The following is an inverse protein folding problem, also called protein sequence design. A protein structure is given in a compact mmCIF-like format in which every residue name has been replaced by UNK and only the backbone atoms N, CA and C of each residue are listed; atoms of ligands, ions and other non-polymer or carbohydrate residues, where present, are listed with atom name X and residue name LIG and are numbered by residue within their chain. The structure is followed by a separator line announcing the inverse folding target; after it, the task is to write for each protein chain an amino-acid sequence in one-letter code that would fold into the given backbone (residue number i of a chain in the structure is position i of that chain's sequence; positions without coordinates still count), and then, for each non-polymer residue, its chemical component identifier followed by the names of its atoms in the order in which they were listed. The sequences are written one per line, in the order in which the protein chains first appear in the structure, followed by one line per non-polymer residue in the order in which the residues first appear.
data_IF_913958274318
#
_entry.id   IF_913958274318
#
_cell.length_a   1.000
_cell.length_b   1.000
_cell.length_c   1.000
_cell.angle_alpha   90.00
_cell.angle_beta   90.00
_cell.angle_gamma   90.00
#
_symmetry.space_group_name_H-M   'P 1'
#
loop_
_entity.id
_entity.type
_entity.pdbx_description
1 polymer ?
#
# COMPACT_ATOMS: atom_id res chain seq x y z
N UNK A 1 -26.10 30.36 65.47
CA UNK A 1 -24.30 29.71 65.16
C UNK A 1 -24.90 28.63 64.61
N UNK A 2 -25.50 28.52 63.57
CA UNK A 2 -24.73 28.72 62.16
C UNK A 2 -23.51 28.96 61.91
N UNK A 3 -23.25 27.58 60.92
CA UNK A 3 -22.19 27.33 60.21
C UNK A 3 -21.59 26.16 59.73
N UNK A 4 -22.45 25.32 58.91
CA UNK A 4 -21.87 24.23 57.88
C UNK A 4 -20.89 25.26 56.99
N UNK A 5 -19.86 24.79 55.88
CA UNK A 5 -19.78 23.92 54.80
C UNK A 5 -18.81 22.93 54.67
N UNK A 6 -19.36 22.17 53.44
CA UNK A 6 -18.58 22.09 52.51
C UNK A 6 -17.79 20.70 52.18
N UNK A 7 -18.30 19.86 51.81
CA UNK A 7 -17.46 18.57 51.29
C UNK A 7 -16.69 19.04 50.03
N UNK A 8 -15.22 18.64 50.12
CA UNK A 8 -14.23 18.69 49.26
C UNK A 8 -14.18 17.60 48.40
N UNK A 9 -15.17 17.78 47.18
CA UNK A 9 -15.59 17.61 46.63
C UNK A 9 -14.21 17.56 45.20
N UNK A 10 -12.91 16.82 45.39
CA UNK A 10 -11.56 17.01 44.68
C UNK A 10 -11.67 17.14 43.21
N UNK A 11 -12.70 17.54 42.23
CA UNK A 11 -12.29 18.39 41.05
C UNK A 11 -10.71 18.51 40.57
N UNK A 12 -10.25 17.29 40.40
CA UNK A 12 -9.45 17.70 39.33
C UNK A 12 -9.31 18.18 38.19
N UNK A 13 -9.09 19.18 37.70
CA UNK A 13 -8.67 19.97 36.61
C UNK A 13 -8.15 18.45 35.50
N UNK A 14 -8.68 17.51 35.18
CA UNK A 14 -7.75 17.02 34.16
C UNK A 14 -8.19 17.78 32.93
N UNK A 15 -6.94 18.83 32.50
CA UNK A 15 -6.43 19.54 31.68
C UNK A 15 -6.82 18.44 30.00
N UNK A 16 -7.91 19.06 29.39
CA UNK A 16 -8.03 18.40 27.79
C UNK A 16 -6.70 18.51 26.94
N UNK A 17 -5.47 18.68 27.62
CA UNK A 17 -4.15 18.80 27.40
C UNK A 17 -3.65 17.42 26.23
N UNK A 18 -4.44 16.20 26.83
CA UNK A 18 -3.93 15.42 26.06
C UNK A 18 -4.81 14.59 24.86
N UNK A 19 -6.05 15.84 24.47
CA UNK A 19 -6.73 15.61 23.51
C UNK A 19 -5.60 16.10 22.00
N UNK A 20 -4.86 16.45 22.39
CA UNK A 20 -3.97 17.01 21.08
C UNK A 20 -3.29 16.18 19.99
N UNK A 21 -2.93 14.87 20.56
CA UNK A 21 -2.74 14.05 19.85
C UNK A 21 -3.46 13.17 19.36
N UNK A 22 -4.67 13.79 19.06
CA UNK A 22 -5.44 13.05 17.95
C UNK A 22 -5.04 14.18 16.60
N UNK A 23 -3.91 13.30 16.21
CA UNK A 23 -4.34 12.70 14.78
C UNK A 23 -4.91 13.80 13.82
N UNK A 24 -4.66 14.59 12.97
CA UNK A 24 -4.67 14.91 11.81
C UNK A 24 -5.92 14.12 11.49
N UNK A 25 -7.25 15.38 11.35
CA UNK A 25 -8.74 14.86 10.72
C UNK A 25 -8.07 14.01 9.37
N UNK A 26 -9.42 13.06 9.32
CA UNK A 26 -8.74 12.10 7.93
C UNK A 26 -9.13 13.04 6.61
N UNK A 27 -10.10 13.67 6.57
CA UNK A 27 -10.11 14.78 5.75
C UNK A 27 -8.49 16.07 6.29
N UNK A 28 -8.12 16.25 7.44
CA UNK A 28 -6.80 17.42 6.81
C UNK A 28 -5.48 16.16 5.98
N UNK A 29 -5.72 15.03 6.47
CA UNK A 29 -4.68 14.23 5.85
C UNK A 29 -5.00 13.92 4.59
N UNK A 30 -6.05 13.94 3.69
CA UNK A 30 -6.60 13.69 2.56
C UNK A 30 -6.33 15.16 1.91
N UNK A 31 -6.79 16.61 2.67
CA UNK A 31 -6.39 17.52 2.27
C UNK A 31 -5.49 17.85 1.79
N UNK A 32 -3.99 17.81 2.46
CA UNK A 32 -2.66 17.62 2.67
C UNK A 32 -2.34 17.17 1.54
N UNK A 33 -2.05 15.26 1.06
CA UNK A 33 -2.03 14.63 0.07
C UNK A 33 -2.68 15.44 -1.19
N UNK A 34 -3.92 15.45 -1.23
CA UNK A 34 -4.61 16.02 -2.72
C UNK A 34 -3.66 17.52 -2.96
N UNK A 35 -3.53 18.26 -2.03
CA UNK A 35 -2.74 19.71 -2.60
C UNK A 35 -1.37 18.91 -2.96
N UNK A 36 -0.48 18.37 -2.18
CA UNK A 36 0.87 17.42 -2.86
C UNK A 36 0.10 16.60 -4.06
N UNK A 37 -0.27 15.74 -4.63
CA UNK A 37 -0.84 15.22 -5.29
C UNK A 37 -1.19 16.64 -6.80
N UNK A 38 -2.16 17.71 -6.41
CA UNK A 38 -1.75 18.68 -7.24
C UNK A 38 -0.81 18.94 -7.66
N UNK A 39 0.02 19.24 -6.55
CA UNK A 39 1.34 19.77 -7.01
C UNK A 39 2.24 19.42 -7.99
N UNK A 40 2.36 18.20 -7.68
CA UNK A 40 2.55 16.90 -8.42
C UNK A 40 2.46 16.96 -10.09
N UNK A 41 0.92 17.02 -10.28
CA UNK A 41 0.43 17.02 -11.62
C UNK A 41 1.01 18.34 -12.36
N UNK A 42 0.75 19.07 -11.49
CA UNK A 42 1.38 20.69 -12.46
C UNK A 42 3.18 20.52 -12.35
N UNK A 43 3.85 20.12 -12.04
CA UNK A 43 5.22 19.63 -11.79
C UNK A 43 5.27 18.75 -13.07
N UNK A 44 4.57 17.29 -13.62
CA UNK A 44 4.72 16.60 -14.61
C UNK A 44 4.09 17.74 -15.66
N UNK A 45 2.97 18.27 -15.78
CA UNK A 45 2.67 19.22 -16.91
C UNK A 45 3.71 20.18 -17.07
N UNK A 46 4.85 21.12 -16.59
CA UNK A 46 5.79 21.68 -16.44
C UNK A 46 6.76 20.41 -16.98
N UNK A 47 7.30 20.03 -16.74
CA UNK A 47 8.08 18.89 -17.26
C UNK A 47 7.89 18.08 -18.50
N UNK A 48 7.08 17.66 -19.07
CA UNK A 48 6.78 17.74 -19.86
C UNK A 48 6.95 18.86 -21.08
N UNK A 49 5.93 19.92 -20.79
CA UNK A 49 6.44 20.98 -21.71
C UNK A 49 8.08 21.31 -22.05
N UNK A 50 8.70 20.93 -20.88
CA UNK A 50 10.49 21.23 -20.96
C UNK A 50 10.94 20.08 -21.79
N UNK A 51 10.74 18.68 -21.91
CA UNK A 51 11.04 17.68 -22.58
C UNK A 51 11.91 16.90 -21.56
N UNK A 52 12.17 17.21 -20.34
CA UNK A 52 12.89 16.17 -19.33
C UNK A 52 12.30 15.14 -19.18
N UNK A 53 12.56 14.01 -19.55
CA UNK A 53 11.64 12.61 -19.78
C UNK A 53 11.85 12.46 -18.56
N UNK A 54 13.49 12.34 -17.68
CA UNK A 54 13.79 11.50 -16.96
C UNK A 54 12.82 12.48 -15.11
N UNK A 55 12.86 13.24 -15.29
CA UNK A 55 12.63 14.09 -14.71
C UNK A 55 10.98 13.87 -14.00
N UNK A 56 10.26 13.85 -15.71
CA UNK A 56 8.87 13.21 -15.73
C UNK A 56 8.36 11.98 -15.41
N UNK A 57 9.35 11.03 -15.18
CA UNK A 57 9.36 9.49 -14.59
C UNK A 57 9.24 9.72 -13.48
N UNK A 58 10.27 10.04 -12.84
CA UNK A 58 10.33 10.56 -11.46
C UNK A 58 9.37 10.83 -10.63
N UNK A 59 8.71 12.29 -11.55
CA UNK A 59 7.54 12.92 -10.60
C UNK A 59 5.83 12.07 -11.19
N UNK A 60 6.46 11.18 -12.59
CA UNK A 60 5.02 10.13 -12.41
C UNK A 60 4.75 9.27 -11.55
N UNK A 61 5.70 8.58 -11.35
CA UNK A 61 6.60 7.30 -9.58
C UNK A 61 5.62 8.14 -8.44
N UNK A 62 6.42 9.24 -8.26
CA UNK A 62 5.62 10.37 -7.25
C UNK A 62 4.57 10.28 -7.30
N UNK A 63 4.04 10.17 -8.49
CA UNK A 63 2.04 10.74 -9.04
C UNK A 63 1.36 9.50 -8.74
N UNK A 64 2.08 8.53 -8.56
CA UNK A 64 1.61 7.00 -9.01
C UNK A 64 1.32 6.83 -7.39
N UNK A 65 2.48 7.25 -6.92
CA UNK A 65 2.06 6.15 -5.21
C UNK A 65 1.39 7.60 -4.45
N UNK A 66 1.01 9.02 -4.40
CA UNK A 66 0.29 9.39 -3.69
C UNK A 66 -0.94 8.88 -4.33
N UNK A 67 -1.46 9.09 -5.12
CA UNK A 67 -2.63 8.26 -6.17
C UNK A 67 -2.95 6.81 -4.90
N UNK A 68 -2.05 6.09 -5.13
CA UNK A 68 -2.68 4.77 -4.24
C UNK A 68 -3.26 5.02 -2.97
N UNK A 69 -2.14 6.51 -1.89
CA UNK A 69 -2.20 6.47 -0.89
C UNK A 69 -3.83 6.90 -0.83
N UNK A 70 -3.87 8.27 -1.55
CA UNK A 70 -5.62 9.02 -1.55
C UNK A 70 -6.69 7.70 -2.15
N UNK A 71 -6.21 6.84 -2.86
CA UNK A 71 -7.68 5.35 -2.82
C UNK A 71 -7.95 4.88 -1.77
N UNK A 72 -6.66 5.04 -1.06
CA UNK A 72 -7.58 4.10 0.27
C UNK A 72 -7.74 5.13 1.06
N UNK A 73 -8.42 6.28 0.94
CA UNK A 73 -8.57 7.44 2.13
C UNK A 73 -10.08 7.50 1.41
N UNK A 74 -10.38 7.73 0.17
CA UNK A 74 -11.20 8.65 -0.60
C UNK A 74 -11.43 7.25 -2.26
N UNK A 75 -12.70 7.43 -2.40
CA UNK A 75 -12.98 7.22 -4.02
C UNK A 75 -12.00 7.48 -5.02
N UNK A 76 -11.92 6.70 -5.82
CA UNK A 76 -11.26 7.26 -7.13
C UNK A 76 -11.86 8.93 -7.48
N UNK A 77 -13.29 8.26 -7.92
CA UNK A 77 -14.20 9.49 -8.67
C UNK A 77 -13.84 10.72 -8.22
N UNK A 78 -13.79 10.94 -7.11
CA UNK A 78 -13.55 12.33 -5.83
C UNK A 78 -12.39 12.62 -6.48
N UNK A 79 -11.33 12.32 -6.16
CA UNK A 79 -10.04 12.14 -6.94
C UNK A 79 -9.68 12.26 -7.95
N UNK A 80 -10.09 11.95 -8.87
CA UNK A 80 -10.25 12.58 -10.34
C UNK A 80 -10.77 13.60 -11.08
N UNK A 81 -11.66 14.43 -10.14
CA UNK A 81 -12.40 15.52 -10.20
C UNK A 81 -11.53 16.50 -9.66
N UNK A 82 -10.49 16.15 -8.40
CA UNK A 82 -9.24 16.81 -8.25
C UNK A 82 -8.16 17.63 -8.98
N UNK A 83 -8.44 16.79 -10.20
CA UNK A 83 -7.23 17.04 -11.09
C UNK A 83 -7.49 16.83 -12.28
N UNK A 84 -8.92 17.44 -12.47
CA UNK A 84 -9.37 17.42 -13.97
C UNK A 84 -9.25 16.10 -14.52
N UNK A 85 -9.68 15.05 -13.79
CA UNK A 85 -9.74 14.11 -15.05
C UNK A 85 -8.29 13.61 -15.26
N UNK A 86 -7.24 13.66 -14.59
CA UNK A 86 -5.49 13.67 -14.92
C UNK A 86 -5.48 11.76 -13.97
N UNK A 87 -4.76 11.18 -14.94
CA UNK A 87 -4.44 10.00 -14.74
C UNK A 87 -3.08 9.45 -14.67
N UNK A 88 -2.19 9.71 -13.82
CA UNK A 88 -0.68 9.57 -14.39
C UNK A 88 -0.39 8.13 -14.75
N UNK A 89 -1.39 7.09 -14.74
CA UNK A 89 -1.00 5.98 -15.28
C UNK A 89 -1.23 5.85 -16.75
N UNK A 90 -2.05 6.40 -17.24
CA UNK A 90 -2.50 6.97 -18.41
C UNK A 90 -1.39 7.85 -19.25
N UNK A 91 -0.75 9.04 -18.94
CA UNK A 91 0.17 9.71 -19.30
C UNK A 91 1.45 8.76 -18.97
N UNK A 92 1.72 8.08 -18.30
CA UNK A 92 3.23 7.09 -18.40
C UNK A 92 3.08 6.08 -19.29
N UNK A 93 1.57 5.67 -19.65
CA UNK A 93 1.68 4.99 -21.20
C UNK A 93 1.77 5.29 -22.25
N UNK A 94 1.10 6.58 -22.31
CA UNK A 94 1.18 7.28 -23.47
C UNK A 94 3.04 8.02 -23.89
N UNK A 95 3.44 8.17 -22.93
CA UNK A 95 4.97 8.80 -23.14
C UNK A 95 6.18 8.09 -23.06
N UNK A 96 6.11 6.87 -21.76
CA UNK A 96 6.75 6.03 -21.93
C UNK A 96 5.85 4.72 -22.42
N UNK A 97 5.13 3.92 -24.11
CA UNK A 97 4.91 2.80 -24.36
C UNK A 97 6.11 1.82 -24.18
N UNK A 98 5.35 0.79 -22.96
CA UNK A 98 6.21 -0.07 -22.97
C UNK A 98 5.60 -0.92 -24.15
N UNK A 99 6.83 -1.44 -25.01
CA UNK A 99 6.32 -1.83 -25.76
C UNK A 99 5.93 -3.33 -25.18
N UNK A 100 4.66 -3.22 -26.02
CA UNK A 100 4.16 -4.73 -25.62
C UNK A 100 5.17 -6.16 -26.52
N UNK A 101 6.06 -6.71 -25.35
CA UNK A 101 6.60 -7.42 -26.04
C UNK A 101 5.26 -8.77 -25.98
N UNK A 102 4.75 -8.74 -27.48
CA UNK A 102 4.32 -9.76 -27.82
C UNK A 102 5.27 -11.08 -27.83
N UNK A 103 5.03 -11.92 -26.69
CA UNK A 103 6.11 -13.01 -26.66
C UNK A 103 6.39 -12.84 -25.22
N UNK A 104 6.57 -12.08 -24.34
CA UNK A 104 7.04 -12.51 -23.06
C UNK A 104 5.92 -13.18 -22.51
N UNK A 105 5.52 -14.39 -22.79
CA UNK A 105 4.49 -15.50 -22.66
C UNK A 105 5.04 -15.63 -20.58
N UNK A 106 4.06 -15.18 -19.75
CA UNK A 106 4.43 -15.73 -18.01
C UNK A 106 4.98 -16.68 -18.15
N UNK A 107 6.07 -16.51 -17.73
CA UNK A 107 7.25 -18.14 -17.32
C UNK A 107 6.27 -19.13 -16.86
N UNK A 108 6.06 -20.12 -17.47
CA UNK A 108 4.73 -20.76 -17.07
C UNK A 108 5.39 -21.57 -16.22
N UNK A 109 6.43 -21.18 -14.74
CA UNK A 109 6.85 -21.60 -13.67
C UNK A 109 5.51 -21.90 -12.74
N UNK A 110 3.93 -21.09 -13.33
CA UNK A 110 3.00 -21.83 -12.29
C UNK A 110 2.67 -23.19 -12.85
N UNK A 111 2.58 -23.29 -13.86
CA UNK A 111 2.20 -24.73 -14.98
C UNK A 111 2.90 -25.89 -14.33
N UNK A 112 4.15 -25.23 -14.99
CA UNK A 112 5.00 -26.57 -14.17
C UNK A 112 4.87 -26.98 -12.61
N UNK A 113 5.10 -25.81 -11.63
CA UNK A 113 4.80 -26.17 -10.29
C UNK A 113 3.90 -26.78 -10.28
N UNK A 114 1.86 -26.64 -10.80
CA UNK A 114 1.40 -27.67 -10.60
C UNK A 114 1.53 -28.85 -11.41
N UNK A 115 1.85 -29.28 -12.14
CA UNK A 115 1.77 -30.72 -12.78
C UNK A 115 3.38 -31.42 -11.91
N UNK A 116 4.43 -30.29 -11.24
CA UNK A 116 4.97 -31.59 -10.39
C UNK A 116 4.99 -31.36 -9.00
N UNK A 117 3.78 -30.76 -8.87
CA UNK A 117 2.63 -31.12 -7.43
C UNK A 117 1.78 -32.43 -7.46
N UNK A 118 1.31 -32.56 -8.56
CA UNK A 118 0.74 -33.42 -9.45
C UNK A 118 0.87 -35.13 -9.39
N UNK A 119 2.32 -35.33 -9.37
CA UNK A 119 3.18 -35.98 -9.49
C UNK A 119 3.03 -37.04 -8.55
N UNK A 120 2.48 -38.16 -8.61
CA UNK A 120 2.75 -39.27 -7.11
C UNK A 120 4.28 -39.53 -7.20
N UNK A 121 4.79 -40.15 -8.05
CA UNK A 121 6.49 -40.41 -7.68
C UNK A 121 7.11 -39.50 -6.51
N UNK A 122 6.87 -38.44 -7.36
CA UNK A 122 7.30 -37.02 -6.35
C UNK A 122 6.74 -37.25 -4.72
N UNK A 123 5.35 -37.33 -4.52
CA UNK A 123 4.88 -37.79 -3.04
C UNK A 123 5.32 -38.72 -2.59
N UNK A 124 5.49 -40.15 -3.19
CA UNK A 124 6.28 -41.36 -2.73
C UNK A 124 7.52 -40.99 -2.10
N UNK A 125 8.40 -40.09 -2.68
CA UNK A 125 10.02 -39.49 -2.27
C UNK A 125 9.55 -39.08 -1.23
N UNK A 126 8.75 -38.08 -0.60
CA UNK A 126 8.57 -37.17 -0.03
C UNK A 126 8.20 -38.32 1.14
N UNK A 127 7.31 -38.96 1.26
CA UNK A 127 6.73 -39.92 2.11
C UNK A 127 7.70 -41.21 2.49
N UNK A 128 8.32 -41.49 2.12
CA UNK A 128 9.34 -42.15 1.96
C UNK A 128 10.34 -41.39 3.35
N UNK A 129 10.90 -40.42 3.01
CA UNK A 129 11.66 -39.61 3.85
C UNK A 129 11.30 -39.36 5.15
N UNK A 130 9.80 -39.20 5.31
CA UNK A 130 9.09 -38.71 6.60
C UNK A 130 9.17 -39.79 7.24
N UNK A 131 8.58 -41.39 6.74
CA UNK A 131 9.01 -42.48 7.54
C UNK A 131 9.91 -43.06 7.92
N UNK A 132 11.49 -42.50 7.29
CA UNK A 132 11.95 -42.99 7.65
C UNK A 132 12.83 -42.19 8.65
N UNK A 133 11.99 -40.93 8.51
CA UNK A 133 12.38 -40.17 9.86
C UNK A 133 11.78 -40.38 10.98
N UNK A 134 10.40 -40.39 10.87
CA UNK A 134 9.54 -40.91 11.66
C UNK A 134 10.29 -42.70 12.66
N UNK A 135 10.42 -43.66 12.14
CA UNK A 135 10.59 -44.46 12.22
C UNK A 135 12.54 -44.16 13.24
N UNK A 136 13.46 -43.38 12.97
CA UNK A 136 14.51 -43.09 13.24
C UNK A 136 14.16 -42.00 14.79
N UNK A 137 13.18 -41.66 14.70
CA UNK A 137 12.80 -41.29 15.86
C UNK A 137 12.30 -41.82 17.00
N UNK A 138 11.05 -43.31 16.22
CA UNK A 138 10.91 -44.30 17.37
C UNK A 138 11.85 -45.23 17.56
N UNK A 139 12.89 -45.17 16.78
CA UNK A 139 14.08 -45.95 17.33
C UNK A 139 14.92 -45.54 18.86
N UNK A 140 14.97 -44.37 18.59
CA UNK A 140 15.04 -42.91 19.97
C UNK A 140 14.67 -42.88 20.68
N UNK A 141 13.41 -43.23 20.99
CA UNK A 141 12.32 -43.23 21.88
C UNK A 141 12.40 -44.60 22.87
N UNK A 142 12.71 -45.52 22.39
CA UNK A 142 12.96 -46.94 22.97
C UNK A 142 14.17 -47.05 24.19
#
# INVERSE_FOLDING_TARGET
MDVDPVAHSRRYPVTPQIAREQVLSKEERIQLLTKEHIHLWKRCIAAQQSGSMEDLKILLHQAQDSQKVLQKLIPRQELEEFVKGWNPWTMKKELFPQEKREGKKRSSSSKVKKEAYNDPLRWKKVMRGCNTLEAAYRHMAD
#
